data_IF_057500376529
#
_entry.id   IF_057500376529
#
_cell.length_a   1.000
_cell.length_b   1.000
_cell.length_c   1.000
_cell.angle_alpha   90.00
_cell.angle_beta   90.00
_cell.angle_gamma   90.00
#
_symmetry.space_group_name_H-M   'P 1'
#
loop_
_entity.id
_entity.type
_entity.pdbx_description
1 polymer ?
#
# COMPACT_ATOMS: atom_id res chain seq x y z
N UNK A 1 4.93 -1.61 11.68
CA UNK A 1 5.29 -0.78 10.29
C UNK A 1 6.63 -0.44 10.36
N UNK A 2 7.28 0.28 11.57
CA UNK A 2 8.74 0.74 11.41
C UNK A 2 9.82 -0.23 11.13
N UNK A 3 9.47 -1.62 11.19
CA UNK A 3 10.37 -2.48 10.82
C UNK A 3 10.77 -3.15 9.48
N UNK A 4 9.80 -2.98 8.62
CA UNK A 4 9.80 -3.05 7.32
C UNK A 4 10.81 -2.05 6.90
N UNK A 5 11.11 -0.87 7.52
CA UNK A 5 12.35 -0.31 6.39
C UNK A 5 13.52 -0.88 6.27
N UNK A 6 14.36 -1.56 7.53
CA UNK A 6 15.01 -1.87 7.03
C UNK A 6 15.64 -3.69 6.57
N UNK A 7 14.44 -4.52 5.84
CA UNK A 7 14.61 -5.05 5.20
C UNK A 7 15.93 -5.40 4.18
N UNK A 8 16.61 -6.07 4.41
CA UNK A 8 17.89 -6.34 3.05
C UNK A 8 17.81 -7.07 2.66
N UNK A 9 18.26 -8.15 1.45
CA UNK A 9 17.97 -9.14 0.38
C UNK A 9 19.06 -10.09 0.97
N UNK A 10 18.71 -10.12 2.60
CA UNK A 10 19.28 -11.36 3.49
C UNK A 10 18.17 -11.21 4.35
N UNK A 11 17.21 -10.78 4.53
CA UNK A 11 16.41 -11.08 5.65
C UNK A 11 15.75 -12.07 5.32
N UNK A 12 15.71 -13.15 6.68
CA UNK A 12 15.01 -14.69 6.88
C UNK A 12 13.57 -14.44 7.18
N UNK A 13 13.44 -15.62 6.33
CA UNK A 13 11.77 -16.23 6.43
C UNK A 13 11.21 -15.78 7.73
N UNK A 14 11.84 -16.15 8.80
CA UNK A 14 11.38 -15.32 10.24
C UNK A 14 10.76 -13.57 10.38
N UNK A 15 11.72 -13.25 9.64
CA UNK A 15 11.40 -11.50 10.10
C UNK A 15 10.13 -11.45 8.48
N UNK A 16 9.26 -12.41 8.02
CA UNK A 16 8.33 -11.79 7.64
C UNK A 16 7.07 -12.48 7.98
N UNK A 17 7.42 -13.59 8.71
CA UNK A 17 6.43 -14.63 9.50
C UNK A 17 5.76 -13.67 10.48
N UNK A 18 6.22 -13.21 11.48
CA UNK A 18 5.78 -12.53 12.54
C UNK A 18 4.75 -11.40 12.32
N UNK A 19 5.66 -10.51 11.22
CA UNK A 19 4.68 -9.30 10.65
C UNK A 19 3.07 -9.58 10.03
N UNK A 20 3.36 -11.25 9.37
CA UNK A 20 1.85 -11.28 8.46
C UNK A 20 1.30 -11.81 9.49
N UNK A 21 1.76 -12.68 10.69
CA UNK A 21 0.71 -13.35 11.23
C UNK A 21 0.11 -12.36 12.26
N UNK A 22 0.58 -11.08 12.32
CA UNK A 22 0.10 -9.52 13.01
C UNK A 22 -0.92 -9.19 12.34
N UNK A 23 -0.57 -8.74 11.10
CA UNK A 23 -1.45 -8.62 10.27
C UNK A 23 -2.72 -9.44 9.60
N UNK A 24 -2.60 -10.69 9.73
CA UNK A 24 -3.63 -11.45 9.54
C UNK A 24 -4.56 -11.39 10.58
N UNK A 25 -4.06 -11.83 11.98
CA UNK A 25 -4.55 -11.54 13.17
C UNK A 25 -5.69 -10.65 13.16
N UNK A 26 -4.97 -9.38 12.88
CA UNK A 26 -5.83 -8.37 12.82
C UNK A 26 -6.61 -7.87 12.09
N UNK A 27 -6.66 -8.27 10.84
CA UNK A 27 -7.47 -8.20 9.71
C UNK A 27 -8.55 -9.29 10.32
N UNK A 28 -8.80 -10.22 10.81
CA UNK A 28 -9.55 -11.12 11.38
C UNK A 28 -10.14 -10.60 12.63
N UNK A 29 -9.74 -10.17 13.38
CA UNK A 29 -10.33 -9.08 14.64
C UNK A 29 -11.47 -8.47 14.68
N UNK A 30 -10.66 -7.61 13.22
CA UNK A 30 -11.67 -6.07 12.62
C UNK A 30 -12.80 -6.81 11.84
N UNK A 31 -12.52 -8.20 10.92
CA UNK A 31 -13.49 -8.27 10.18
C UNK A 31 -14.77 -9.05 10.62
N UNK A 32 -14.48 -9.95 11.74
CA UNK A 32 -15.93 -10.09 12.30
C UNK A 32 -16.85 -9.34 13.02
N UNK A 33 -16.33 -8.37 13.82
CA UNK A 33 -17.28 -7.70 14.71
C UNK A 33 -18.02 -6.62 13.18
N UNK A 34 -16.90 -5.92 12.85
CA UNK A 34 -17.66 -5.50 11.47
C UNK A 34 -19.13 -5.83 10.96
N UNK A 35 -18.95 -7.47 10.60
CA UNK A 35 -19.80 -8.36 9.70
C UNK A 35 -20.66 -8.48 10.54
N UNK A 36 -20.71 -8.58 12.01
CA UNK A 36 -21.80 -8.77 13.01
C UNK A 36 -22.53 -7.32 12.83
N UNK A 37 -21.84 -6.32 12.81
CA UNK A 37 -22.09 -5.39 13.16
C UNK A 37 -23.40 -4.70 12.28
N UNK A 38 -22.69 -4.64 11.09
CA UNK A 38 -23.39 -5.03 9.87
C UNK A 38 -24.78 -5.59 9.83
N UNK A 39 -24.97 -6.34 10.72
CA UNK A 39 -25.81 -7.44 9.98
C UNK A 39 -26.68 -7.24 11.36
N UNK A 40 -26.40 -7.17 12.52
CA UNK A 40 -27.09 -6.51 13.71
C UNK A 40 -28.58 -6.46 13.85
N UNK A 41 -28.77 -5.08 13.10
CA UNK A 41 -30.18 -4.74 12.94
C UNK A 41 -31.40 -5.31 12.29
N UNK A 42 -31.00 -7.00 11.40
CA UNK A 42 -31.75 -7.44 10.48
C UNK A 42 -32.52 -8.46 11.28
N UNK A 43 -33.55 -9.14 10.58
CA UNK A 43 -34.19 -9.73 11.98
C UNK A 43 -34.03 -11.63 10.96
N UNK A 44 -33.94 -12.34 11.99
CA UNK A 44 -33.36 -13.23 11.97
C UNK A 44 -34.10 -13.72 10.19
N UNK A 45 -34.62 -13.87 9.17
CA UNK A 45 -35.32 -14.58 8.34
C UNK A 45 -34.75 -13.67 6.94
N UNK A 46 -34.12 -12.58 7.09
CA UNK A 46 -33.45 -11.18 6.18
C UNK A 46 -31.89 -11.72 6.61
N UNK A 47 -31.36 -12.05 7.32
CA UNK A 47 -29.75 -12.39 7.30
C UNK A 47 -29.40 -12.94 6.20
N UNK A 48 -30.01 -13.79 5.50
CA UNK A 48 -29.12 -14.40 4.66
C UNK A 48 -29.24 -13.34 3.25
N UNK A 49 -29.99 -12.49 3.03
CA UNK A 49 -30.19 -11.83 1.74
C UNK A 49 -29.63 -10.46 2.00
N UNK A 50 -29.34 -10.17 3.49
CA UNK A 50 -28.09 -9.10 4.35
C UNK A 50 -27.08 -9.43 3.86
N UNK A 51 -26.46 -10.51 4.27
CA UNK A 51 -24.75 -11.36 3.68
C UNK A 51 -24.37 -10.80 2.54
N UNK A 52 -25.81 -11.51 1.96
CA UNK A 52 -25.70 -11.42 0.16
C UNK A 52 -25.03 -10.00 -0.15
N UNK A 53 -26.12 -8.88 0.32
CA UNK A 53 -25.67 -7.44 -0.44
C UNK A 53 -24.17 -7.37 0.26
N UNK A 54 -24.28 -7.13 1.50
CA UNK A 54 -22.66 -6.91 2.69
C UNK A 54 -21.51 -7.39 1.54
N UNK A 55 -21.96 -8.85 1.16
CA UNK A 55 -20.56 -9.03 0.30
C UNK A 55 -20.51 -8.63 -0.82
N UNK A 56 -21.52 -8.14 -1.64
CA UNK A 56 -21.59 -8.17 -2.99
C UNK A 56 -20.90 -6.28 -2.70
N UNK A 57 -21.44 -5.58 -1.84
CA UNK A 57 -20.99 -4.05 -1.84
C UNK A 57 -19.07 -3.99 -1.07
N UNK A 58 -19.30 -5.04 -0.20
CA UNK A 58 -17.69 -5.31 0.14
C UNK A 58 -16.83 -5.98 -1.33
N UNK A 59 -17.15 -6.17 -2.21
CA UNK A 59 -16.59 -6.86 -3.41
C UNK A 59 -16.12 -5.62 -4.00
N UNK A 60 -17.41 -4.54 -4.44
CA UNK A 60 -17.58 -3.76 -5.56
C UNK A 60 -16.50 -2.54 -4.74
N UNK A 61 -16.73 -2.56 -3.49
CA UNK A 61 -15.78 -1.35 -2.74
C UNK A 61 -14.40 -1.67 -2.89
N UNK A 62 -14.32 -2.90 -2.64
CA UNK A 62 -12.36 -3.52 -2.84
C UNK A 62 -12.02 -3.30 -4.40
N UNK A 63 -13.15 -3.23 -5.37
CA UNK A 63 -12.90 -3.48 -6.63
C UNK A 63 -12.45 -1.75 -7.00
N UNK A 64 -13.10 -0.91 -6.96
CA UNK A 64 -13.05 0.26 -7.01
C UNK A 64 -11.80 0.90 -6.18
N UNK A 65 -11.39 0.59 -4.98
CA UNK A 65 -10.50 0.96 -4.08
C UNK A 65 -8.83 0.35 -4.79
N UNK A 66 -9.22 -1.24 -5.32
CA UNK A 66 -8.29 -1.40 -6.13
C UNK A 66 -7.55 -0.38 -7.66
N UNK A 67 -8.45 -0.48 -7.91
CA UNK A 67 -8.65 0.63 -9.10
C UNK A 67 -8.32 1.99 -8.66
N UNK A 68 -8.58 2.42 -7.71
CA UNK A 68 -8.30 4.13 -7.51
C UNK A 68 -6.84 4.25 -6.69
N UNK A 69 -6.40 2.98 -6.22
CA UNK A 69 -4.86 2.85 -5.34
C UNK A 69 -3.73 2.53 -6.57
N UNK A 70 -4.16 1.95 -8.17
CA UNK A 70 -3.76 1.97 -8.97
C UNK A 70 -3.03 3.18 -9.89
N UNK A 71 -4.24 3.57 -9.88
CA UNK A 71 -4.31 5.24 -10.84
C UNK A 71 -3.21 5.78 -9.95
N UNK A 72 -3.61 6.12 -8.59
CA UNK A 72 -2.56 6.82 -7.77
C UNK A 72 -1.25 6.59 -7.79
N UNK A 73 -0.95 4.94 -7.57
CA UNK A 73 0.74 4.85 -8.14
C UNK A 73 0.96 5.15 -9.36
N UNK A 74 0.46 5.22 -9.98
CA UNK A 74 1.01 5.41 -11.36
C UNK A 74 1.15 6.67 -11.41
N UNK A 75 0.10 7.76 -10.87
CA UNK A 75 0.35 9.05 -10.88
C UNK A 75 1.34 10.14 -10.27
N UNK A 76 1.66 8.72 -8.75
CA UNK A 76 2.83 9.19 -8.29
C UNK A 76 4.23 8.99 -8.70
N UNK A 77 4.05 7.97 -9.18
CA UNK A 77 5.31 7.34 -9.77
C UNK A 77 5.97 8.59 -10.84
N UNK A 78 5.07 8.92 -12.18
CA UNK A 78 5.25 9.50 -13.41
C UNK A 78 5.49 10.98 -12.46
N UNK A 79 5.25 11.87 -11.25
CA UNK A 79 5.54 12.99 -10.28
C UNK A 79 7.38 12.80 -9.46
N UNK A 80 7.26 11.76 -8.75
CA UNK A 80 8.17 11.41 -7.93
C UNK A 80 9.34 11.03 -9.49
N UNK A 81 9.29 10.53 -10.80
CA UNK A 81 9.76 10.09 -11.78
C UNK A 81 10.16 11.17 -12.58
N UNK A 82 9.79 12.29 -12.46
CA UNK A 82 9.68 13.34 -13.25
C UNK A 82 11.17 14.69 -12.65
N UNK A 83 10.29 14.25 -10.74
CA UNK A 83 11.26 15.07 -9.87
C UNK A 83 12.68 14.61 -9.85
N UNK A 84 12.37 13.02 -10.09
CA UNK A 84 13.99 12.65 -9.69
C UNK A 84 14.86 12.82 -10.64
N UNK A 85 14.94 12.68 -12.20
CA UNK A 85 14.85 12.90 -13.57
C UNK A 85 15.69 14.35 -13.37
N UNK A 86 14.99 15.65 -13.12
CA UNK A 86 15.39 16.79 -13.53
C UNK A 86 16.76 17.26 -12.16
N UNK A 87 17.15 16.22 -11.21
CA UNK A 87 18.12 16.43 -10.39
C UNK A 87 18.96 15.51 -11.05
N UNK A 88 18.73 14.26 -12.03
CA UNK A 88 19.73 13.01 -12.42
C UNK A 88 20.32 13.95 -14.09
N UNK A 89 20.70 14.90 -13.82
CA UNK A 89 21.47 15.69 -15.12
C UNK A 89 23.11 14.94 -15.13
N UNK A 90 23.26 15.09 -16.71
CA UNK A 90 24.80 14.74 -17.11
C UNK A 90 26.10 15.25 -16.28
N UNK A 91 25.37 17.02 -15.76
CA UNK A 91 26.12 17.99 -15.22
C UNK A 91 26.42 17.26 -14.03
N UNK A 92 25.51 16.78 -13.05
CA UNK A 92 25.74 16.22 -11.72
C UNK A 92 27.05 15.18 -11.86
N UNK A 93 27.98 15.51 -10.66
CA UNK A 93 28.85 15.31 -10.61
C UNK A 93 28.67 13.33 -9.54
N UNK A 94 27.18 13.66 -8.91
CA UNK A 94 26.90 12.22 -8.01
C UNK A 94 26.51 11.25 -9.59
N UNK A 95 25.77 11.75 -10.16
CA UNK A 95 25.02 11.08 -11.61
C UNK A 95 26.51 10.34 -12.55
N UNK A 96 27.24 10.88 -12.96
CA UNK A 96 28.61 10.62 -13.24
C UNK A 96 29.62 9.73 -12.82
N UNK A 97 29.59 9.44 -11.29
CA UNK A 97 30.42 8.73 -10.48
C UNK A 97 29.69 7.58 -10.32
N UNK A 98 28.81 7.67 -10.17
CA UNK A 98 26.94 6.38 -10.36
C UNK A 98 27.48 5.69 -11.72
N UNK A 99 27.11 6.58 -12.69
CA UNK A 99 27.38 5.71 -14.25
C UNK A 99 28.62 4.87 -14.15
N UNK A 100 30.35 5.82 -14.08
CA UNK A 100 30.74 5.33 -13.77
C UNK A 100 31.50 4.27 -13.01
N UNK A 101 30.92 3.86 -12.01
CA UNK A 101 30.47 2.93 -11.24
C UNK A 101 30.11 1.47 -12.32
N UNK A 102 28.56 1.64 -12.44
CA UNK A 102 28.24 0.67 -13.18
C UNK A 102 28.81 0.17 -14.13
N UNK A 103 29.56 1.25 -14.87
CA UNK A 103 30.16 1.28 -16.36
C UNK A 103 31.12 0.10 -16.00
N UNK A 104 32.04 0.50 -15.08
CA UNK A 104 33.42 0.06 -14.60
C UNK A 104 32.83 -1.41 -14.23
N UNK A 105 31.66 -2.01 -13.74
CA UNK A 105 31.28 -3.54 -12.94
C UNK A 105 30.55 -4.18 -14.36
N UNK A 106 30.32 -3.39 -15.18
CA UNK A 106 29.91 -4.53 -16.47
C UNK A 106 30.79 -4.45 -17.40
N UNK A 107 31.69 -3.53 -17.40
CA UNK A 107 33.00 -3.84 -18.33
C UNK A 107 34.30 -5.19 -17.39
N UNK A 108 34.35 -5.25 -16.35
CA UNK A 108 34.36 -6.17 -15.80
C UNK A 108 34.01 -7.35 -15.48
N UNK A 109 32.89 -7.65 -15.78
CA UNK A 109 31.95 -9.08 -16.59
C UNK A 109 32.00 -8.78 -17.67
N UNK A 110 32.73 -8.73 -18.24
CA UNK A 110 33.07 -8.69 -19.71
C UNK A 110 31.91 -8.15 -20.88
N UNK A 111 31.57 -6.82 -20.82
CA UNK A 111 30.64 -6.44 -21.31
C UNK A 111 31.30 -5.71 -21.88
N UNK A 112 31.35 -5.01 -23.92
CA UNK A 112 32.16 -4.61 -24.84
C UNK A 112 31.77 -3.25 -23.71
N UNK A 113 32.66 -1.91 -23.92
CA UNK A 113 32.74 -0.65 -23.83
C UNK A 113 32.05 -0.10 -24.22
N UNK A 114 31.13 -0.03 -25.29
CA UNK A 114 30.29 0.52 -26.35
C UNK A 114 28.25 0.30 -25.38
N UNK A 115 28.65 -1.25 -25.59
CA UNK A 115 27.23 -1.87 -24.51
C UNK A 115 27.14 -1.56 -23.32
N UNK A 116 28.31 -1.20 -22.38
CA UNK A 116 28.33 -1.19 -21.47
C UNK A 116 27.73 0.24 -20.80
N UNK A 117 27.69 1.27 -21.73
CA UNK A 117 27.30 2.63 -21.49
C UNK A 117 25.83 2.72 -21.50
N UNK A 118 25.67 2.38 -22.61
CA UNK A 118 23.90 1.55 -23.06
C UNK A 118 22.72 1.18 -21.53
N UNK A 119 24.17 -0.22 -21.38
CA UNK A 119 22.88 -0.99 -20.02
C UNK A 119 23.51 -0.07 -18.93
N UNK A 120 24.25 0.38 -18.76
CA UNK A 120 24.82 1.47 -17.14
C UNK A 120 23.12 2.26 -17.15
N UNK A 121 23.34 3.10 -18.32
CA UNK A 121 22.04 4.05 -18.03
C UNK A 121 20.64 3.71 -18.20
N UNK A 122 20.92 2.44 -18.75
CA UNK A 122 19.76 1.27 -17.85
C UNK A 122 19.37 0.86 -16.70
N UNK A 123 20.42 1.15 -15.93
CA UNK A 123 20.43 0.30 -14.71
C UNK A 123 20.03 1.73 -14.12
N UNK A 124 20.57 2.53 -13.96
CA UNK A 124 20.49 3.90 -13.69
C UNK A 124 19.25 4.28 -13.78
N UNK A 125 18.44 4.15 -15.00
CA UNK A 125 16.68 4.37 -15.19
C UNK A 125 16.04 3.61 -14.25
N UNK A 126 16.37 2.72 -14.20
CA UNK A 126 16.00 1.36 -13.81
C UNK A 126 15.60 1.45 -12.14
N UNK A 127 17.08 1.92 -11.34
CA UNK A 127 16.93 2.76 -10.85
C UNK A 127 16.27 3.90 -9.76
N UNK A 128 15.78 4.85 -10.84
CA UNK A 128 15.49 5.93 -10.28
C UNK A 128 13.69 5.64 -10.38
N UNK A 129 13.39 4.86 -11.50
CA UNK A 129 11.76 4.29 -10.99
C UNK A 129 11.88 3.74 -10.44
N UNK A 130 12.44 3.02 -9.87
CA UNK A 130 12.07 2.11 -8.27
C UNK A 130 12.29 3.33 -7.25
N UNK A 131 13.00 3.90 -7.09
CA UNK A 131 13.03 4.87 -5.98
C UNK A 131 11.46 5.67 -6.32
N UNK A 132 11.44 6.46 -7.14
CA UNK A 132 9.93 6.98 -7.66
C UNK A 132 9.05 5.90 -7.20
N UNK A 133 8.70 4.45 -7.64
CA UNK A 133 7.63 3.83 -6.93
C UNK A 133 7.94 3.66 -5.23
N UNK A 134 9.02 3.82 -4.82
CA UNK A 134 9.25 3.46 -3.40
C UNK A 134 8.36 4.97 -2.57
N UNK A 135 8.39 5.87 -2.88
CA UNK A 135 8.18 7.33 -2.76
C UNK A 135 6.34 6.93 -2.98
N UNK A 136 5.98 6.75 -4.03
CA UNK A 136 4.15 6.56 -4.41
C UNK A 136 4.09 5.73 -3.49
N UNK A 137 4.32 4.40 -3.54
CA UNK A 137 3.61 3.70 -1.94
C UNK A 137 3.67 4.05 -0.83
N UNK A 138 4.82 5.30 -0.49
CA UNK A 138 4.70 5.59 1.05
C UNK A 138 3.56 6.78 0.87
N UNK A 139 3.31 7.99 -0.20
CA UNK A 139 2.40 8.48 -0.10
C UNK A 139 1.01 8.15 0.01
N UNK A 140 0.83 6.74 -0.91
CA UNK A 140 -0.18 6.09 -0.84
C UNK A 140 -0.65 5.63 0.55
N UNK A 141 0.53 4.72 1.43
CA UNK A 141 -0.05 4.76 2.67
C UNK A 141 -0.15 5.99 3.52
N UNK A 142 0.51 6.92 3.50
CA UNK A 142 0.24 8.00 3.94
C UNK A 142 -1.45 8.52 3.97
N UNK A 143 -1.62 8.56 2.47
CA UNK A 143 -2.94 8.92 2.18
C UNK A 143 -3.86 7.99 2.95
N UNK A 144 -4.36 6.67 2.81
CA UNK A 144 -5.00 5.90 3.29
C UNK A 144 -4.73 5.57 4.84
N UNK A 145 -3.71 6.25 5.34
CA UNK A 145 -3.37 6.30 7.00
C UNK A 145 -4.33 7.78 7.57
N UNK A 146 -4.55 8.48 6.93
CA UNK A 146 -5.04 9.75 6.73
C UNK A 146 -6.47 9.46 7.02
N UNK A 147 -7.11 8.97 5.74
CA UNK A 147 -8.90 8.17 5.32
C UNK A 147 -8.99 7.26 6.79
N UNK A 148 -8.30 7.02 7.26
CA UNK A 148 -8.58 6.07 8.35
C UNK A 148 -8.49 6.62 9.65
N UNK A 149 -7.50 7.80 9.58
CA UNK A 149 -7.72 8.73 11.32
C UNK A 149 -9.07 9.91 11.25
N UNK A 150 -9.66 10.37 9.72
CA UNK A 150 -10.19 10.86 9.36
C UNK A 150 -12.14 10.19 9.94
N UNK A 151 -11.84 9.11 9.49
CA UNK A 151 -12.95 7.51 9.80
C UNK A 151 -13.53 7.29 11.26
N UNK A 152 -12.38 8.14 12.22
CA UNK A 152 -13.11 7.24 13.49
C UNK A 152 -13.37 8.70 14.06
N UNK A 153 -13.33 9.29 14.05
CA UNK A 153 -14.86 10.81 14.53
C UNK A 153 -15.54 10.89 14.34
N UNK A 154 -15.73 10.17 12.33
CA UNK A 154 -16.97 9.88 12.02
C UNK A 154 -17.72 8.75 12.46
N UNK A 155 -17.57 7.67 13.13
CA UNK A 155 -17.69 6.30 13.72
C UNK A 155 -17.80 6.69 14.94
N UNK A 156 -17.40 7.52 15.99
CA UNK A 156 -17.68 7.93 17.41
C UNK A 156 -18.86 9.03 17.20
N UNK A 157 -19.22 9.83 16.13
CA UNK A 157 -20.74 10.24 16.05
C UNK A 157 -22.06 9.19 16.01
N UNK A 158 -21.45 8.28 15.08
CA UNK A 158 -22.58 7.39 14.68
C UNK A 158 -23.08 6.50 15.92
N UNK A 159 -21.84 6.39 16.98
CA UNK A 159 -22.39 5.57 18.07
C UNK A 159 -22.90 6.07 19.18
N UNK A 160 -23.35 7.60 19.29
CA UNK A 160 -24.28 8.39 19.83
C UNK A 160 -25.16 8.25 19.61
N UNK A 161 -26.20 7.75 18.30
CA UNK A 161 -27.58 7.92 17.85
C UNK A 161 -27.91 7.01 18.38
N UNK A 162 -28.04 6.07 19.01
CA UNK A 162 -28.96 4.41 19.50
C UNK A 162 -28.99 4.47 20.91
N UNK A 163 -29.42 5.24 21.80
CA UNK A 163 -29.71 4.71 22.88
C UNK A 163 -31.15 3.63 22.64
N UNK A 164 -30.80 1.89 22.88
CA UNK A 164 -31.66 0.99 22.85
C UNK A 164 -33.12 1.50 23.45
N UNK A 165 -34.18 1.51 23.29
CA UNK A 165 -35.52 1.11 24.23
C UNK A 165 -35.61 -0.07 24.58
N UNK A 166 -34.95 -0.06 26.28
CA UNK A 166 -35.25 -1.48 26.95
C UNK A 166 -36.17 -2.34 26.08
N UNK A 167 -35.96 -3.35 25.94
CA UNK A 167 -37.52 -4.69 26.09
C UNK A 167 -37.64 -4.33 26.83
N UNK A 168 -39.21 -4.22 27.12
CA UNK A 168 -39.91 -4.45 28.53
C UNK A 168 -40.31 -5.97 28.25
N UNK A 169 -40.07 -6.61 29.32
CA UNK A 169 -40.80 -8.23 28.89
C UNK A 169 -42.23 -7.67 29.50
N UNK A 170 -43.05 -8.41 28.42
CA UNK A 170 -44.19 -8.67 29.15
C UNK A 170 -44.86 -9.73 28.73
N UNK A 171 -45.47 -10.85 29.36
CA UNK A 171 -45.98 -11.66 29.40
C UNK A 171 -46.40 -12.99 28.39
#
# INVERSE_FOLDING_TARGET
MWKHAHFTTDSGMSDFFWPLIFRGVGLGLIFVPLTNLALADLPMSKIPNGTGLFNLMRQLGGSVGIAISATLVQRFTAIHRADLIANVTQFSEVTRERLAGIMTRLVATGTPVPLAESKALMVLNGQVTRQAMMLSFEQLFLLFGACFVLSLPLLLLMHKSKGMPGGAAAH
#
